data_IF_883964008464
#
_entry.id   IF_883964008464
#
_cell.length_a   1.000
_cell.length_b   1.000
_cell.length_c   1.000
_cell.angle_alpha   90.00
_cell.angle_beta   90.00
_cell.angle_gamma   90.00
#
_symmetry.space_group_name_H-M   'P 1'
#
loop_
_entity.id
_entity.type
_entity.pdbx_description
1 polymer ?
#
# COMPACT_ATOMS: atom_id res chain seq x y z
N UNK A 1 20.33 10.35 -25.60
CA UNK A 1 19.85 11.29 -26.05
C UNK A 1 18.45 10.89 -25.94
N UNK A 2 17.97 9.62 -26.02
CA UNK A 2 16.74 9.28 -25.93
C UNK A 2 15.98 9.10 -24.18
N UNK A 3 16.90 8.60 -23.69
CA UNK A 3 16.53 8.63 -21.82
C UNK A 3 16.38 10.00 -21.23
N UNK A 4 17.50 11.21 -22.07
CA UNK A 4 17.18 12.35 -21.24
C UNK A 4 15.75 13.16 -21.51
N UNK A 5 15.52 12.97 -22.87
CA UNK A 5 13.77 13.52 -23.53
C UNK A 5 12.95 12.89 -22.48
N UNK A 6 12.98 11.09 -22.53
CA UNK A 6 11.93 10.78 -21.43
C UNK A 6 11.85 11.50 -19.88
N UNK A 7 13.13 11.51 -19.65
CA UNK A 7 12.84 12.09 -18.10
C UNK A 7 12.78 13.70 -18.65
N UNK A 8 12.77 14.32 -19.22
CA UNK A 8 12.29 15.97 -19.84
C UNK A 8 10.64 15.52 -19.98
N UNK A 9 10.43 14.98 -20.57
CA UNK A 9 8.73 14.50 -20.79
C UNK A 9 8.11 14.02 -19.47
N UNK A 10 8.82 13.23 -19.03
CA UNK A 10 8.06 13.10 -17.15
C UNK A 10 7.89 14.30 -16.54
N UNK A 11 9.26 14.67 -16.40
CA UNK A 11 9.31 16.19 -15.57
C UNK A 11 8.40 17.69 -15.98
N UNK A 12 7.87 17.52 -17.28
CA UNK A 12 6.62 18.10 -17.63
C UNK A 12 5.17 17.70 -16.57
N UNK A 13 4.95 16.26 -16.67
CA UNK A 13 3.74 16.30 -15.69
C UNK A 13 4.07 17.32 -14.44
N UNK A 14 4.97 17.33 -13.78
CA UNK A 14 4.47 18.22 -12.61
C UNK A 14 3.98 19.37 -12.80
N UNK A 15 4.02 20.24 -14.44
CA UNK A 15 2.93 21.42 -14.66
C UNK A 15 1.66 21.22 -14.17
N UNK A 16 0.78 20.09 -14.04
CA UNK A 16 -0.36 19.80 -13.64
C UNK A 16 -0.67 19.94 -12.51
N UNK A 17 0.31 19.87 -11.56
CA UNK A 17 0.86 19.87 -9.99
C UNK A 17 -0.17 18.66 -9.48
N UNK A 18 0.68 17.61 -9.88
CA UNK A 18 0.09 16.10 -9.15
C UNK A 18 0.26 16.36 -7.58
N UNK A 19 -0.77 15.46 -6.87
CA UNK A 19 -0.02 14.89 -5.94
C UNK A 19 0.72 13.97 -6.28
N UNK A 20 1.99 14.60 -5.25
CA UNK A 20 2.86 13.70 -5.01
C UNK A 20 2.76 12.65 -3.89
N UNK A 21 2.92 11.33 -4.28
CA UNK A 21 2.86 10.00 -3.55
C UNK A 21 4.34 9.26 -3.41
N UNK A 22 4.50 9.30 -2.32
CA UNK A 22 6.16 8.56 -1.85
C UNK A 22 5.69 6.99 -1.24
N UNK A 23 5.77 6.15 -2.14
CA UNK A 23 5.40 4.52 -1.78
C UNK A 23 6.34 3.89 -2.67
N UNK A 24 6.12 2.74 -2.13
CA UNK A 24 7.02 1.87 -3.02
C UNK A 24 6.45 1.16 -4.35
N UNK A 25 5.79 1.97 -5.55
CA UNK A 25 5.33 1.53 -6.42
C UNK A 25 5.97 1.38 -7.63
N UNK A 26 5.96 -0.12 -8.23
CA UNK A 26 7.09 -0.71 -9.42
C UNK A 26 6.63 -0.09 -10.73
N UNK A 27 7.08 0.23 -11.53
CA UNK A 27 6.96 0.53 -12.98
C UNK A 27 7.36 -0.28 -14.20
N UNK A 28 7.09 -0.60 -15.00
CA UNK A 28 7.50 -1.02 -16.12
C UNK A 28 7.09 -0.34 -17.47
N UNK A 29 8.05 0.23 -18.20
CA UNK A 29 7.26 1.19 -19.22
C UNK A 29 6.21 2.21 -19.48
N UNK A 30 6.29 2.92 -18.12
CA UNK A 30 5.57 3.60 -17.89
C UNK A 30 4.34 3.21 -17.25
N UNK A 31 4.30 2.33 -17.16
CA UNK A 31 2.24 1.49 -16.37
C UNK A 31 3.18 0.60 -14.55
N UNK A 32 2.18 1.35 -13.61
CA UNK A 32 2.38 0.33 -12.75
C UNK A 32 2.65 -1.20 -12.83
N UNK A 33 3.10 -1.98 -11.90
CA UNK A 33 3.42 -3.45 -12.26
C UNK A 33 3.09 -4.26 -11.35
N UNK A 34 2.14 -4.95 -10.99
CA UNK A 34 1.19 -5.28 -9.99
C UNK A 34 2.83 -6.38 -8.94
N UNK A 35 3.04 -6.00 -7.96
CA UNK A 35 4.04 -6.41 -7.17
C UNK A 35 3.86 -6.10 -5.62
N UNK A 36 3.44 -5.36 -5.12
CA UNK A 36 2.96 -5.33 -3.39
C UNK A 36 1.56 -4.72 -3.78
N UNK A 37 0.56 -5.21 -3.83
CA UNK A 37 -1.24 -4.46 -3.96
C UNK A 37 -0.78 -3.62 -2.94
N UNK A 38 -0.47 -3.79 -1.44
CA UNK A 38 -0.71 -3.06 -0.44
C UNK A 38 0.15 -1.40 -0.68
N UNK A 39 1.30 -1.84 -1.51
CA UNK A 39 1.89 -0.56 -1.84
C UNK A 39 1.45 0.45 -2.81
N UNK A 40 0.81 -0.62 -3.57
CA UNK A 40 0.03 0.36 -5.14
C UNK A 40 -0.89 0.58 -4.82
N UNK A 41 -2.17 0.43 -3.93
CA UNK A 41 -3.04 1.17 -3.90
C UNK A 41 -2.95 2.29 -3.67
N UNK A 42 -1.68 2.69 -2.91
CA UNK A 42 -1.34 4.21 -3.26
C UNK A 42 -1.52 4.90 -4.77
N UNK A 43 -1.04 3.98 -5.90
CA UNK A 43 -1.86 4.65 -6.88
C UNK A 43 -2.97 4.25 -7.03
N UNK A 44 -3.25 3.01 -7.22
CA UNK A 44 -4.76 2.73 -7.84
C UNK A 44 -5.83 3.82 -6.71
N UNK A 45 -5.94 3.01 -5.91
CA UNK A 45 -7.16 3.31 -5.12
C UNK A 45 -7.12 5.13 -4.44
N UNK A 46 -6.17 5.72 -4.71
CA UNK A 46 -5.77 6.83 -4.04
C UNK A 46 -6.44 8.05 -5.25
N UNK A 47 -6.24 7.21 -6.62
CA UNK A 47 -6.76 7.91 -7.92
C UNK A 47 -8.24 7.88 -8.28
N UNK A 48 -8.97 6.89 -7.12
CA UNK A 48 -10.21 7.36 -7.61
C UNK A 48 -10.82 8.65 -6.22
N UNK A 49 -10.26 8.75 -5.19
CA UNK A 49 -10.80 9.58 -4.08
C UNK A 49 -10.60 10.58 -4.21
N UNK A 50 -9.27 10.89 -5.02
CA UNK A 50 -8.46 12.21 -5.19
C UNK A 50 -8.37 13.29 -6.78
N UNK A 51 -9.25 14.20 -6.71
CA UNK A 51 -9.74 14.83 -7.68
C UNK A 51 -8.68 15.48 -8.28
N UNK A 52 -7.27 15.80 -8.21
CA UNK A 52 -5.81 15.75 -8.67
C UNK A 52 -5.08 14.53 -9.23
N UNK A 53 -4.41 14.79 -10.54
CA UNK A 53 -3.02 13.58 -10.69
C UNK A 53 -2.58 13.16 -9.25
N UNK A 54 -2.92 11.61 -9.91
CA UNK A 54 -1.60 11.53 -8.64
C UNK A 54 -0.57 10.87 -9.52
N UNK A 55 0.65 11.39 -8.76
CA UNK A 55 2.09 10.50 -9.40
C UNK A 55 2.78 10.34 -7.99
N UNK A 56 3.50 9.32 -8.58
CA UNK A 56 4.28 8.48 -7.31
C UNK A 56 5.90 9.23 -7.64
N UNK A 57 6.26 9.88 -6.51
CA UNK A 57 7.37 10.60 -6.16
C UNK A 57 8.86 10.37 -6.54
N UNK A 58 9.30 9.41 -6.60
CA UNK A 58 10.06 8.71 -6.83
C UNK A 58 10.92 8.56 -8.78
N UNK A 59 9.77 8.78 -9.40
CA UNK A 59 9.62 8.88 -10.97
C UNK A 59 10.36 10.10 -11.07
N UNK A 60 10.37 11.30 -10.60
CA UNK A 60 10.17 12.53 -10.96
C UNK A 60 12.05 13.35 -10.24
N UNK A 61 12.65 12.87 -11.23
CA UNK A 61 13.78 13.06 -10.37
C UNK A 61 14.11 14.55 -9.85
N UNK A 62 12.90 15.66 -10.40
CA UNK A 62 13.02 17.15 -10.64
C UNK A 62 12.41 17.30 -9.42
N UNK A 63 11.36 16.55 -8.84
CA UNK A 63 10.87 16.71 -7.73
C UNK A 63 11.28 15.66 -6.61
N UNK A 64 12.31 15.04 -6.77
CA UNK A 64 13.27 14.81 -5.24
C UNK A 64 14.62 15.95 -5.33
N UNK A 65 15.12 16.43 -6.20
CA UNK A 65 16.30 17.45 -6.75
C UNK A 65 15.10 18.77 -5.81
N UNK A 66 14.51 19.18 -6.25
CA UNK A 66 13.95 20.21 -5.50
C UNK A 66 13.19 19.97 -4.09
N UNK A 67 13.14 18.85 -3.65
CA UNK A 67 12.19 18.46 -2.16
C UNK A 67 10.77 18.75 -2.10
N UNK A 68 10.31 18.92 -3.23
CA UNK A 68 8.82 18.91 -3.80
C UNK A 68 8.02 18.66 -2.29
N UNK A 69 7.13 19.03 -2.06
CA UNK A 69 5.38 18.58 -1.54
C UNK A 69 5.36 16.93 -1.44
N UNK A 70 5.49 15.75 -0.68
CA UNK A 70 4.99 14.61 -1.11
C UNK A 70 4.22 14.13 0.33
N UNK A 71 3.34 13.03 0.17
CA UNK A 71 2.51 12.67 0.72
C UNK A 71 3.25 11.08 1.36
N UNK A 72 2.93 10.68 2.38
CA UNK A 72 3.11 9.12 2.87
C UNK A 72 1.34 8.76 3.35
N UNK A 73 0.71 8.26 2.66
CA UNK A 73 -0.61 7.65 3.04
C UNK A 73 -0.65 6.60 3.62
N UNK A 74 -0.25 5.44 2.82
CA UNK A 74 -0.60 4.13 3.02
C UNK A 74 0.66 3.13 3.11
N UNK A 75 0.50 2.45 4.14
CA UNK A 75 1.84 1.31 4.51
C UNK A 75 2.72 1.82 5.49
N UNK A 76 3.34 1.05 5.49
CA UNK A 76 4.75 0.88 6.59
C UNK A 76 6.23 1.90 6.42
N UNK A 77 5.62 2.66 5.56
CA UNK A 77 7.01 3.52 4.83
C UNK A 77 7.29 5.00 5.81
N UNK A 78 6.88 5.11 6.52
CA UNK A 78 7.58 6.83 7.19
C UNK A 78 9.05 6.65 7.29
N UNK A 79 9.52 5.67 8.45
CA UNK A 79 11.18 5.77 8.35
C UNK A 79 11.90 5.39 7.31
N UNK A 80 11.33 5.20 6.06
CA UNK A 80 11.87 4.85 4.75
C UNK A 80 11.75 5.81 3.83
N UNK A 81 11.06 6.46 3.89
CA UNK A 81 10.48 7.30 2.68
C UNK A 81 10.21 8.85 2.82
N UNK A 82 10.41 9.09 4.57
CA UNK A 82 10.28 10.36 4.75
C UNK A 82 11.49 11.47 4.08
N UNK A 83 10.84 12.93 3.81
CA UNK A 83 11.34 14.09 3.77
C UNK A 83 10.96 15.31 4.78
N UNK A 84 11.90 16.11 4.56
CA UNK A 84 11.41 17.58 4.72
C UNK A 84 10.59 18.38 4.80
N UNK A 85 9.63 17.83 3.14
CA UNK A 85 8.77 18.67 2.34
C UNK A 85 7.54 17.30 2.56
N UNK A 86 7.85 15.98 3.79
CA UNK A 86 6.37 14.86 3.47
C UNK A 86 5.30 15.31 4.59
N UNK A 87 4.35 15.08 4.35
CA UNK A 87 3.21 14.66 4.95
C UNK A 87 2.74 13.71 5.17
N UNK A 88 2.16 13.04 6.45
CA UNK A 88 1.67 11.98 6.74
C UNK A 88 0.21 12.28 7.17
N UNK A 89 -0.41 10.76 5.98
CA UNK A 89 -1.82 10.93 6.18
C UNK A 89 -2.87 9.44 7.20
N UNK A 90 -1.72 8.88 7.17
CA UNK A 90 -2.11 7.42 7.85
C UNK A 90 -1.22 6.12 7.90
N UNK A 91 0.08 6.57 7.03
CA UNK A 91 1.11 5.97 6.85
C UNK A 91 1.84 5.59 8.23
N UNK A 92 2.42 3.80 8.21
CA UNK A 92 3.20 3.49 9.60
C UNK A 92 4.67 3.46 9.39
N UNK A 93 5.31 3.20 10.68
CA UNK A 93 6.80 2.80 10.79
C UNK A 93 6.66 1.25 10.58
N UNK A 94 7.50 0.75 9.92
CA UNK A 94 8.29 -0.84 10.06
C UNK A 94 8.58 -1.03 11.34
N UNK A 95 9.65 -0.45 11.66
CA UNK A 95 10.88 -1.16 12.51
C UNK A 95 10.64 -0.06 13.67
N UNK A 96 10.44 -0.46 15.11
CA UNK A 96 10.64 0.32 15.93
C UNK A 96 11.84 0.81 16.40
N UNK A 97 12.86 0.16 15.33
CA UNK A 97 14.48 0.06 16.03
C UNK A 97 14.92 1.37 14.93
N UNK A 98 14.11 1.60 14.31
CA UNK A 98 14.37 2.24 12.74
C UNK A 98 14.72 3.55 13.83
N UNK A 99 15.38 4.53 13.66
CA UNK A 99 15.67 6.32 13.51
C UNK A 99 14.80 7.06 12.26
N UNK A 100 14.16 7.72 12.52
CA UNK A 100 13.89 8.69 11.06
C UNK A 100 15.10 9.31 11.07
N UNK A 101 15.84 9.38 9.81
CA UNK A 101 16.45 9.89 9.33
C UNK A 101 16.15 11.64 8.84
N UNK A 102 14.89 11.66 8.53
CA UNK A 102 14.27 13.25 7.90
C UNK A 102 13.38 13.14 8.50
N UNK A 103 13.41 14.21 9.43
CA UNK A 103 11.64 14.59 10.12
C UNK A 103 10.32 15.11 9.01
N UNK A 104 9.31 14.36 9.14
CA UNK A 104 8.27 14.99 8.18
C UNK A 104 8.08 16.53 8.79
N UNK A 105 7.09 17.16 6.95
CA UNK A 105 6.91 18.88 7.45
C UNK A 105 5.69 18.71 8.36
N UNK A 106 4.73 17.66 8.48
CA UNK A 106 3.64 17.58 8.98
C UNK A 106 2.78 15.95 9.36
N UNK A 107 2.45 15.92 10.31
CA UNK A 107 1.79 14.80 10.43
C UNK A 107 0.38 15.07 10.81
N UNK A 108 -0.91 14.56 10.22
CA UNK A 108 -2.74 14.41 10.28
C UNK A 108 -2.93 13.24 10.98
N UNK A 109 -2.42 12.37 10.44
CA UNK A 109 -2.28 10.88 11.32
C UNK A 109 -1.50 9.82 10.92
N UNK A 110 -1.76 8.91 11.38
CA UNK A 110 -0.89 7.68 11.77
C UNK A 110 -1.26 6.39 11.71
N UNK A 111 -0.44 5.54 11.23
CA UNK A 111 -1.53 4.10 10.94
C UNK A 111 -1.94 3.59 12.51
N UNK A 112 -1.21 4.01 13.60
CA UNK A 112 -1.60 3.55 14.85
C UNK A 112 -0.65 3.96 16.01
N UNK A 113 -1.06 3.73 17.29
CA UNK A 113 -0.50 4.36 18.44
C UNK A 113 1.18 3.86 18.49
N UNK A 114 1.57 3.01 18.30
CA UNK A 114 3.15 2.34 18.34
C UNK A 114 3.55 3.32 17.38
N UNK A 115 3.70 3.79 15.94
CA UNK A 115 3.85 5.37 14.95
C UNK A 115 3.99 6.14 15.58
N UNK A 116 3.22 6.83 16.60
CA UNK A 116 2.74 7.94 17.27
C UNK A 116 3.51 8.14 18.06
N UNK A 117 3.73 7.19 18.82
CA UNK A 117 5.36 7.43 20.01
C UNK A 117 6.58 7.17 19.59
N UNK A 118 6.64 6.79 18.95
CA UNK A 118 8.19 7.01 17.83
C UNK A 118 8.23 8.52 17.63
N UNK A 119 7.15 8.88 16.87
CA UNK A 119 7.40 10.22 16.22
C UNK A 119 7.43 11.06 17.75
N UNK A 120 6.64 11.02 18.22
CA UNK A 120 6.55 11.65 19.48
C UNK A 120 8.42 11.66 20.07
N UNK A 121 8.82 10.28 20.57
CA UNK A 121 10.15 9.96 20.82
C UNK A 121 11.34 10.84 20.08
N UNK A 122 10.72 10.94 19.00
CA UNK A 122 11.55 12.02 17.95
C UNK A 122 11.54 13.01 17.96
N UNK A 123 10.75 13.78 19.07
CA UNK A 123 10.19 15.04 18.60
C UNK A 123 9.27 15.36 17.48
N UNK A 124 8.50 15.04 16.63
CA UNK A 124 7.86 14.93 16.08
C UNK A 124 6.54 15.20 16.06
N UNK A 125 5.77 16.55 16.17
CA UNK A 125 4.29 16.55 16.73
C UNK A 125 3.56 15.83 15.83
N UNK A 126 2.67 15.02 16.44
CA UNK A 126 1.46 13.89 15.83
C UNK A 126 0.34 13.71 16.86
N UNK A 127 -0.60 14.06 16.16
CA UNK A 127 -2.47 13.66 16.40
C UNK A 127 -2.37 12.45 16.96
N UNK A 128 -3.22 12.54 18.12
CA UNK A 128 -4.23 11.12 18.24
C UNK A 128 -4.97 10.53 16.95
N UNK A 129 -4.88 10.75 15.91
CA UNK A 129 -5.75 10.48 14.74
C UNK A 129 -5.05 9.19 14.25
N UNK A 130 -5.88 8.39 14.16
CA UNK A 130 -5.51 6.36 14.00
C UNK A 130 -6.34 5.94 12.75
N UNK A 131 -5.53 5.17 11.88
CA UNK A 131 -6.13 4.53 10.82
C UNK A 131 -5.31 4.34 9.72
N UNK A 132 -5.18 3.43 8.90
CA UNK A 132 -4.59 3.41 7.73
C UNK A 132 -5.92 3.56 6.61
N UNK A 133 -5.38 4.54 5.93
CA UNK A 133 -6.43 5.29 4.45
C UNK A 133 -7.38 4.19 3.93
N UNK A 134 -6.49 2.98 3.73
CA UNK A 134 -7.13 1.94 2.85
C UNK A 134 -8.21 1.34 3.47
N UNK A 135 -8.51 1.59 4.97
CA UNK A 135 -9.93 1.36 5.43
C UNK A 135 -11.20 1.90 4.97
N UNK A 136 -10.92 2.76 4.21
CA UNK A 136 -11.90 4.01 3.47
C UNK A 136 -12.63 3.53 1.76
N UNK A 137 -11.48 1.89 1.75
CA UNK A 137 -12.07 1.28 -0.07
C UNK A 137 -13.35 0.92 0.26
N UNK A 138 -14.27 0.14 1.13
CA UNK A 138 -15.09 -0.25 1.08
C UNK A 138 -16.21 1.27 0.49
N UNK A 139 -16.01 2.59 1.07
CA UNK A 139 -16.83 3.57 0.61
C UNK A 139 -16.94 3.51 -0.74
N UNK A 140 -15.67 3.57 -1.34
CA UNK A 140 -16.02 3.57 -2.43
C UNK A 140 -16.24 2.12 -3.93
N UNK A 141 -15.50 1.34 -3.71
CA UNK A 141 -15.96 -0.39 -4.36
C UNK A 141 -16.41 -0.95 -3.11
N UNK A 142 -17.40 -1.75 -4.04
CA UNK A 142 -18.38 -2.94 -3.23
C UNK A 142 -18.67 -3.35 -4.32
N UNK A 143 -17.66 -5.10 -3.82
CA UNK A 143 -17.81 -6.07 -4.93
C UNK A 143 -19.22 -6.34 -4.71
N UNK A 144 -19.52 -7.16 -6.18
CA UNK A 144 -20.52 -7.77 -6.24
C UNK A 144 -20.37 -9.52 -6.25
N UNK A 145 -19.83 -9.99 -5.36
CA UNK A 145 -18.91 -11.76 -5.75
C UNK A 145 -20.16 -12.86 -4.52
N UNK A 146 -20.26 -13.77 -4.79
CA UNK A 146 -20.14 -15.10 -3.99
C UNK A 146 -19.41 -15.51 -3.57
N UNK A 147 -19.92 -15.86 -2.10
CA UNK A 147 -18.83 -16.55 -1.40
C UNK A 147 -18.68 -18.33 -2.24
N UNK A 148 -17.61 -18.75 -2.68
CA UNK A 148 -16.79 -19.70 -3.26
C UNK A 148 -16.42 -20.32 -2.28
N UNK A 149 -15.21 -20.09 -0.97
CA UNK A 149 -14.27 -20.44 -0.70
C UNK A 149 -14.49 -20.08 0.82
N UNK A 150 -14.20 -21.51 1.85
CA UNK A 150 -14.33 -21.16 3.27
C UNK A 150 -12.97 -20.20 4.19
N UNK A 151 -11.97 -20.51 2.83
CA UNK A 151 -10.65 -20.31 3.75
C UNK A 151 -10.22 -19.26 2.13
N UNK A 152 -9.92 -18.48 2.51
CA UNK A 152 -8.67 -17.14 1.95
C UNK A 152 -7.59 -17.03 2.81
N UNK A 153 -6.18 -17.69 2.03
CA UNK A 153 -5.31 -17.96 2.45
C UNK A 153 -3.89 -16.34 1.66
N UNK A 154 -3.81 -15.87 2.58
CA UNK A 154 -2.99 -14.97 2.04
C UNK A 154 -1.75 -14.99 2.09
N UNK A 155 -0.31 -15.88 1.63
CA UNK A 155 0.87 -15.94 2.06
C UNK A 155 1.53 -14.49 2.22
N UNK A 156 3.06 -14.05 2.99
CA UNK A 156 3.38 -13.82 2.71
C UNK A 156 4.12 -13.44 1.14
N UNK A 157 4.49 -12.33 0.94
CA UNK A 157 5.22 -12.55 -0.25
C UNK A 157 6.81 -13.39 -0.60
N UNK A 158 7.21 -13.61 0.48
CA UNK A 158 8.68 -14.37 0.28
C UNK A 158 7.96 -15.61 0.42
N UNK A 159 7.03 -15.95 0.90
CA UNK A 159 6.65 -17.62 1.29
C UNK A 159 5.79 -18.01 -0.28
N UNK A 160 5.68 -17.50 -1.19
CA UNK A 160 4.92 -17.72 -2.19
C UNK A 160 5.60 -18.78 -2.77
N UNK A 161 6.72 -19.12 -3.43
CA UNK A 161 7.14 -20.36 -3.32
C UNK A 161 7.28 -21.56 -2.85
N UNK A 162 7.37 -21.40 -1.80
CA UNK A 162 6.72 -22.34 -1.06
C UNK A 162 5.26 -22.96 -0.51
N UNK A 163 4.39 -22.00 -1.03
CA UNK A 163 2.90 -22.11 -0.73
C UNK A 163 2.56 -24.06 -0.71
N UNK A 164 3.07 -24.94 -1.17
CA UNK A 164 2.84 -25.93 -1.56
C UNK A 164 3.57 -27.14 -0.33
N UNK A 165 4.49 -26.01 0.47
CA UNK A 165 4.76 -26.58 1.79
C UNK A 165 3.82 -26.20 3.01
N UNK A 166 2.91 -25.61 2.68
CA UNK A 166 1.88 -25.48 3.61
C UNK A 166 0.35 -26.20 3.60
N UNK A 167 0.16 -27.20 5.32
CA UNK A 167 -0.92 -28.30 4.94
C UNK A 167 -1.91 -27.50 5.95
N UNK A 168 -3.40 -27.63 5.34
CA UNK A 168 -4.37 -27.63 6.39
C UNK A 168 -4.65 -29.23 6.78
N UNK A 169 -5.16 -29.69 8.10
CA UNK A 169 -4.81 -30.93 8.56
C UNK A 169 -4.77 -32.00 7.88
N UNK A 170 -3.14 -31.72 7.59
CA UNK A 170 -2.09 -32.61 6.68
C UNK A 170 -2.79 -32.35 5.24
N UNK A 171 -3.76 -32.02 4.62
CA UNK A 171 -3.08 -31.95 3.04
C UNK A 171 -3.18 -30.46 2.66
N UNK A 172 -2.47 -30.69 1.65
CA UNK A 172 -1.86 -29.77 0.71
C UNK A 172 -2.74 -28.39 0.60
N UNK A 173 -2.06 -26.78 0.82
CA UNK A 173 -3.21 -25.74 0.50
C UNK A 173 -3.45 -26.48 -0.95
N UNK A 174 -2.57 -25.97 -1.92
CA UNK A 174 -3.02 -27.03 -3.56
C UNK A 174 -3.62 -27.72 -3.76
N UNK A 175 -4.45 -28.83 -3.05
CA UNK A 175 -4.87 -29.86 -3.01
C UNK A 175 -6.81 -29.53 -2.53
N UNK A 176 -6.53 -28.42 -2.04
CA UNK A 176 -7.96 -27.93 -1.26
C UNK A 176 -8.74 -27.40 -2.15
N UNK A 177 -10.08 -27.53 -2.37
CA UNK A 177 -10.69 -26.46 -3.65
C UNK A 177 -11.47 -25.99 -2.46
N UNK A 178 -11.55 -25.32 -1.26
CA UNK A 178 -12.43 -24.98 -0.62
C UNK A 178 -11.43 -23.74 -0.25
N UNK A 179 -10.20 -23.48 -0.22
CA UNK A 179 -8.87 -22.96 -0.33
C UNK A 179 -8.68 -22.30 -1.46
N UNK A 180 -8.82 -20.28 -1.02
CA UNK A 180 -8.40 -20.09 -2.34
C UNK A 180 -6.95 -18.77 -1.89
N UNK A 181 -6.26 -19.71 -2.28
CA UNK A 181 -4.67 -18.46 -2.29
C UNK A 181 -4.53 -17.10 -2.97
N UNK A 182 -4.46 -16.24 -2.11
CA UNK A 182 -4.71 -15.18 -2.78
C UNK A 182 -3.06 -14.43 -2.70
N UNK A 183 -2.96 -14.35 -3.89
CA UNK A 183 -1.26 -13.60 -4.06
C UNK A 183 -1.56 -12.33 -4.95
N UNK A 184 -1.05 -11.05 -3.83
CA UNK A 184 -1.14 -9.99 -3.51
C UNK A 184 -0.03 -8.75 -4.87
N UNK A 185 0.63 -9.92 -5.44
CA UNK A 185 1.64 -9.85 -6.27
C UNK A 185 1.20 -10.22 -7.21
N UNK A 186 0.35 -10.86 -7.97
CA UNK A 186 -0.29 -11.25 -9.03
C UNK A 186 -1.83 -11.07 -8.85
N UNK A 187 -2.04 -9.31 -9.73
CA UNK A 187 -3.53 -9.26 -10.21
C UNK A 187 -3.55 -8.22 -11.60
N UNK A 188 -4.50 -8.39 -12.00
CA UNK A 188 -4.66 -7.59 -13.21
C UNK A 188 -5.68 -6.29 -13.08
N UNK A 189 -6.57 -6.02 -12.20
CA UNK A 189 -7.10 -5.01 -11.56
C UNK A 189 -6.84 -4.95 -10.14
N UNK A 190 -6.38 -3.83 -9.59
CA UNK A 190 -6.33 -3.74 -8.04
C UNK A 190 -7.51 -4.19 -7.13
N UNK A 191 -8.55 -3.99 -7.79
CA UNK A 191 -10.15 -4.68 -7.54
C UNK A 191 -10.26 -6.31 -7.23
N UNK A 192 -9.18 -6.87 -7.88
CA UNK A 192 -9.42 -8.29 -7.83
C UNK A 192 -8.85 -9.03 -6.71
N UNK A 193 -8.08 -8.60 -6.02
CA UNK A 193 -7.71 -8.75 -4.62
C UNK A 193 -8.60 -8.95 -3.89
N UNK A 194 -9.46 -7.61 -4.02
CA UNK A 194 -10.94 -7.43 -3.19
C UNK A 194 -11.73 -8.19 -3.42
N UNK A 195 -12.11 -8.44 -4.46
CA UNK A 195 -13.06 -9.64 -5.11
C UNK A 195 -12.76 -10.84 -3.90
N UNK A 196 -11.35 -11.33 -4.58
CA UNK A 196 -10.79 -12.57 -3.85
C UNK A 196 -11.14 -12.55 -2.41
N UNK A 197 -10.92 -11.60 -1.54
CA UNK A 197 -11.01 -11.77 -0.21
C UNK A 197 -12.60 -11.90 -0.24
N UNK A 198 -13.64 -10.84 -0.63
CA UNK A 198 -14.79 -11.17 -0.49
C UNK A 198 -15.20 -12.58 -1.60
N UNK A 199 -15.15 -12.94 -1.54
CA UNK A 199 -15.50 -14.60 -2.16
C UNK A 199 -15.13 -15.73 -0.91
N UNK A 200 -14.34 -14.99 0.23
CA UNK A 200 -13.95 -16.21 1.21
C UNK A 200 -15.05 -16.07 1.75
N UNK A 201 -15.04 -16.90 3.12
CA UNK A 201 -16.24 -16.29 4.40
C UNK A 201 -15.14 -16.06 5.55
N UNK A 202 -13.62 -16.95 5.19
CA UNK A 202 -12.38 -16.53 6.32
C UNK A 202 -11.50 -16.20 5.93
N UNK A 203 -10.93 -15.21 6.32
CA UNK A 203 -9.41 -14.81 5.64
C UNK A 203 -8.07 -15.23 6.82
N UNK A 204 -7.21 -15.99 6.24
CA UNK A 204 -5.66 -15.99 7.43
C UNK A 204 -4.50 -15.44 6.11
N UNK A 205 -4.50 -14.45 7.07
CA UNK A 205 -3.25 -13.59 6.47
C UNK A 205 -1.88 -13.89 7.43
N UNK A 206 -0.99 -13.66 6.60
CA UNK A 206 0.11 -13.35 6.83
C UNK A 206 1.11 -12.06 6.23
N UNK A 207 -0.08 -11.13 5.65
CA UNK A 207 0.18 -9.67 4.66
C UNK A 207 -0.72 -8.68 5.60
N UNK A 208 -0.20 -7.61 6.28
CA UNK A 208 -0.93 -6.73 6.99
C UNK A 208 -1.88 -6.19 6.08
N UNK A 209 -2.08 -5.62 4.86
CA UNK A 209 -2.51 -5.40 3.95
C UNK A 209 -3.89 -6.31 3.50
N UNK A 210 -3.79 -7.43 3.63
CA UNK A 210 -4.60 -8.76 3.93
C UNK A 210 -5.66 -8.83 5.32
N UNK A 211 -5.35 -8.10 6.27
CA UNK A 211 -5.98 -8.12 7.23
C UNK A 211 -6.53 -6.96 7.50
N UNK A 212 -5.65 -5.69 7.13
CA UNK A 212 -6.71 -4.29 6.57
C UNK A 212 -7.88 -4.50 5.57
N UNK A 213 -7.76 -5.37 4.55
CA UNK A 213 -8.83 -5.54 3.68
C UNK A 213 -10.03 -6.54 4.41
N UNK A 214 -9.15 -7.63 5.05
CA UNK A 214 -10.76 -8.50 5.79
C UNK A 214 -11.30 -7.48 6.85
N UNK A 215 -10.71 -6.79 8.19
CA UNK A 215 -11.63 -6.64 8.62
C UNK A 215 -12.44 -4.75 8.08
N UNK A 216 -12.13 -4.25 6.64
CA UNK A 216 -12.74 -3.32 6.17
C UNK A 216 -14.16 -4.00 5.52
N UNK A 217 -13.61 -4.80 5.28
CA UNK A 217 -14.92 -5.41 4.14
C UNK A 217 -15.50 -6.72 5.50
N UNK A 218 -15.23 -6.92 6.42
CA UNK A 218 -16.00 -7.78 7.85
C UNK A 218 -15.90 -8.95 6.85
N UNK A 219 -15.19 -9.40 6.57
CA UNK A 219 -14.54 -10.93 6.61
C UNK A 219 -14.23 -11.67 7.88
N UNK A 220 -14.22 -12.19 8.90
CA UNK A 220 -13.72 -12.96 9.51
C UNK A 220 -12.18 -13.04 9.50
#
# INVERSE_FOLDING_TARGET
>A
MIQILIKIKENLKLLQRPVLVNAFVYHKKGKVISENWGDDINYFFLREIIKRPITVFNQYSLAYRLNLKNYLVIGSVIDMLSRKNTEIWGAGIIDEKNVLSIKPNKVYAVRGPLTRKKLLEQGVKCPEVYGDPALLIPLHYKPSVKKEYSIGFIPHRSNLERIDDFTIDGVQISERQDILVIDLSNYKKWTDIIDQICSCENIISASLHGLIMAEAYKIP
#
